data_IF_958515672199
#
_entry.id   IF_958515672199
#
_cell.length_a   1.000
_cell.length_b   1.000
_cell.length_c   1.000
_cell.angle_alpha   90.00
_cell.angle_beta   90.00
_cell.angle_gamma   90.00
#
_symmetry.space_group_name_H-M   'P 1'
#
loop_
_entity.id
_entity.type
_entity.pdbx_description
1 polymer ?
#
# COMPACT_ATOMS: atom_id res chain seq x y z
N UNK A 1 -23.39 -10.97 5.06
CA UNK A 1 -21.62 -11.45 4.99
C UNK A 1 -21.48 -10.19 4.11
N UNK A 2 -20.65 -8.86 4.73
CA UNK A 2 -19.68 -7.90 3.81
C UNK A 2 -18.59 -8.45 3.33
N UNK A 3 -18.25 -8.16 1.40
CA UNK A 3 -17.08 -8.56 0.92
C UNK A 3 -15.97 -7.09 1.22
N UNK A 4 -15.27 -6.89 1.56
CA UNK A 4 -13.75 -6.13 1.53
C UNK A 4 -13.20 -6.40 0.09
N UNK A 5 -13.30 -5.26 -0.25
CA UNK A 5 -12.44 -5.21 -1.55
C UNK A 5 -11.14 -4.42 -1.93
N UNK A 6 -9.87 -4.81 -1.42
CA UNK A 6 -8.55 -4.22 -1.21
C UNK A 6 -7.87 -3.96 -2.61
N UNK A 7 -8.09 -2.85 -3.17
CA UNK A 7 -7.11 -3.04 -4.46
C UNK A 7 -5.89 -2.35 -4.27
N UNK A 8 -4.41 -3.59 -4.68
CA UNK A 8 -3.64 -2.82 -5.20
C UNK A 8 -2.70 -2.33 -5.45
N UNK A 9 -2.02 -1.04 -5.37
CA UNK A 9 -1.23 -0.34 -6.23
C UNK A 9 0.05 -1.13 -7.28
N UNK A 10 0.23 -2.27 -6.95
CA UNK A 10 1.41 -2.77 -7.41
C UNK A 10 1.03 -3.05 -9.04
N UNK A 11 -0.08 -3.47 -9.10
CA UNK A 11 -0.51 -3.66 -10.46
C UNK A 11 -0.77 -2.18 -11.92
N UNK A 12 -0.65 -1.08 -10.85
CA UNK A 12 -1.31 0.02 -11.53
C UNK A 12 -0.25 0.38 -12.15
N UNK A 13 -0.34 2.32 -12.86
CA UNK A 13 0.86 2.31 -14.01
C UNK A 13 1.47 3.73 -12.88
N UNK A 14 2.66 3.21 -12.37
CA UNK A 14 3.17 4.26 -11.21
C UNK A 14 3.58 5.57 -11.71
N UNK A 15 3.94 6.05 -13.32
CA UNK A 15 3.34 7.19 -13.50
C UNK A 15 2.45 8.20 -12.93
N UNK A 16 1.10 7.50 -12.92
CA UNK A 16 -0.17 8.47 -12.32
C UNK A 16 -0.70 7.65 -11.03
N UNK A 17 0.71 7.44 -10.44
CA UNK A 17 -0.34 6.91 -9.01
C UNK A 17 -1.90 7.96 -8.56
N UNK A 18 -1.68 8.70 -8.47
CA UNK A 18 -2.62 9.86 -7.77
C UNK A 18 -4.39 9.33 -8.59
N UNK A 19 -3.83 9.51 -10.15
CA UNK A 19 -4.98 9.12 -10.32
C UNK A 19 -6.03 7.51 -10.65
N UNK A 20 -4.46 6.75 -10.54
CA UNK A 20 -4.74 5.30 -10.41
C UNK A 20 -5.76 5.00 -9.40
N UNK A 21 -5.13 5.61 -7.86
CA UNK A 21 -5.48 5.37 -6.85
C UNK A 21 -7.41 6.35 -6.86
N UNK A 22 -7.41 7.04 -7.35
CA UNK A 22 -8.78 8.20 -7.46
C UNK A 22 -9.67 7.00 -8.35
N UNK A 23 -9.33 6.40 -9.45
CA UNK A 23 -9.81 5.66 -10.12
C UNK A 23 -10.30 4.15 -9.84
N UNK A 24 -9.76 4.02 -8.74
CA UNK A 24 -10.00 2.74 -7.76
C UNK A 24 -10.93 3.43 -6.89
N UNK A 25 -10.29 4.04 -5.99
CA UNK A 25 -11.99 4.53 -5.21
C UNK A 25 -13.04 5.12 -5.67
N UNK A 26 -12.81 5.58 -6.94
CA UNK A 26 -14.62 6.27 -7.52
C UNK A 26 -14.90 4.69 -8.40
N UNK A 27 -14.37 3.72 -8.40
CA UNK A 27 -14.80 2.65 -8.89
C UNK A 27 -15.67 1.80 -7.43
N UNK A 28 -14.94 2.05 -5.92
CA UNK A 28 -15.74 1.34 -5.02
C UNK A 28 -15.11 0.48 -4.24
N UNK A 29 -13.97 0.64 -4.37
CA UNK A 29 -13.18 0.10 -3.52
C UNK A 29 -12.69 0.47 -1.98
N UNK A 30 -12.92 -0.58 -1.06
CA UNK A 30 -12.86 -0.63 0.51
C UNK A 30 -11.85 -0.21 0.86
N UNK A 31 -10.51 -0.65 0.79
CA UNK A 31 -9.52 -0.64 1.04
C UNK A 31 -8.24 -0.13 -0.24
N UNK A 32 -7.00 0.40 0.10
CA UNK A 32 -5.97 0.17 -1.02
C UNK A 32 -5.07 -0.40 -0.44
N UNK A 33 -4.28 -1.46 -1.25
CA UNK A 33 -3.35 -2.38 -0.62
C UNK A 33 -2.14 -2.02 -1.35
N UNK A 34 -0.90 -1.87 -0.29
CA UNK A 34 0.31 -1.82 -0.30
C UNK A 34 1.39 -2.54 -0.35
N UNK A 35 1.92 -3.19 -1.64
CA UNK A 35 2.61 -4.57 -1.55
C UNK A 35 3.89 -3.60 -1.33
N UNK A 36 4.72 -4.03 -0.19
CA UNK A 36 6.06 -3.54 -0.08
C UNK A 36 7.56 -5.30 -0.35
N UNK A 37 8.03 -4.67 -1.03
CA UNK A 37 9.31 -6.15 -1.60
C UNK A 37 10.05 -5.36 -1.75
N UNK A 38 11.32 -6.06 -1.00
CA UNK A 38 12.83 -5.72 -0.78
C UNK A 38 13.81 -6.45 -1.65
N UNK A 39 13.18 -7.19 -2.68
CA UNK A 39 13.86 -8.06 -3.57
C UNK A 39 14.60 -9.37 -2.82
N UNK A 40 14.82 -9.60 -1.55
CA UNK A 40 15.46 -10.38 -0.59
C UNK A 40 14.31 -11.95 -0.08
N UNK A 41 13.29 -10.98 0.44
CA UNK A 41 12.16 -12.05 1.08
C UNK A 41 11.11 -12.53 -0.39
N UNK A 42 11.16 -11.72 -1.23
CA UNK A 42 10.53 -12.26 -2.60
C UNK A 42 11.45 -11.72 -3.68
N UNK A 43 11.46 -12.06 -4.67
CA UNK A 43 12.63 -11.64 -5.98
C UNK A 43 11.85 -10.26 -6.72
N UNK A 44 10.71 -9.60 -6.18
CA UNK A 44 10.65 -8.52 -7.05
C UNK A 44 11.29 -7.11 -6.03
N UNK A 45 11.26 -5.79 -6.19
CA UNK A 45 11.69 -4.50 -5.43
C UNK A 45 10.45 -3.93 -6.02
N UNK A 46 9.44 -3.32 -5.52
CA UNK A 46 8.40 -2.18 -5.55
C UNK A 46 8.79 -0.99 -5.02
N UNK A 47 8.13 -0.38 -3.81
CA UNK A 47 8.33 0.54 -2.90
C UNK A 47 8.08 0.82 -1.67
N UNK A 48 8.32 1.80 -1.31
CA UNK A 48 8.22 1.61 -0.06
C UNK A 48 7.76 2.76 0.90
N UNK A 49 8.35 3.85 1.86
CA UNK A 49 7.91 4.35 2.70
C UNK A 49 7.72 5.71 1.95
N UNK A 50 9.21 6.31 1.19
CA UNK A 50 8.94 7.67 0.31
C UNK A 50 7.22 7.90 -0.59
N UNK A 51 7.18 6.80 -0.89
CA UNK A 51 6.14 6.76 -1.88
C UNK A 51 5.00 6.86 -1.25
N UNK A 52 4.67 5.70 -0.28
CA UNK A 52 3.70 6.10 0.70
C UNK A 52 3.15 7.17 1.15
N UNK A 53 4.19 7.58 1.66
CA UNK A 53 4.15 9.17 2.25
C UNK A 53 3.65 9.90 1.21
N UNK A 54 3.94 10.22 -0.26
CA UNK A 54 3.74 11.19 -1.28
C UNK A 54 2.30 10.99 -1.95
N UNK A 55 1.81 9.42 -2.06
CA UNK A 55 0.62 8.87 -2.15
C UNK A 55 -0.66 9.33 -1.58
N UNK A 56 -0.14 9.24 -0.25
CA UNK A 56 -1.03 8.67 1.04
C UNK A 56 -1.85 10.18 1.42
N UNK A 57 -1.37 10.72 1.09
CA UNK A 57 -2.29 12.25 0.85
C UNK A 57 -3.48 12.55 -0.45
N UNK A 58 -3.52 11.51 -1.52
CA UNK A 58 -4.39 11.01 -2.01
C UNK A 58 -5.50 10.26 -1.68
N UNK A 59 -5.22 8.92 -0.89
CA UNK A 59 -5.56 8.35 -0.60
C UNK A 59 -6.79 8.66 0.54
N UNK A 60 -7.96 8.30 0.33
CA UNK A 60 -9.45 8.25 0.97
C UNK A 60 -9.87 7.71 1.86
N UNK A 61 -9.62 6.28 1.63
CA UNK A 61 -9.80 4.86 1.93
C UNK A 61 -8.80 4.55 2.99
N UNK A 62 -8.93 3.28 3.94
CA UNK A 62 -7.97 3.05 4.53
C UNK A 62 -6.94 2.14 3.68
N UNK A 63 -5.87 2.07 4.48
CA UNK A 63 -4.33 1.61 3.69
C UNK A 63 -4.24 0.61 4.48
N UNK A 64 -4.09 -0.82 3.70
CA UNK A 64 -3.32 -2.27 3.98
C UNK A 64 -2.33 -2.61 3.84
N UNK A 65 -1.22 -2.11 4.70
CA UNK A 65 0.51 -2.84 4.01
C UNK A 65 0.74 -4.10 3.99
N UNK A 66 1.41 -4.33 3.01
CA UNK A 66 1.84 -5.90 3.31
C UNK A 66 3.88 -5.80 3.21
N UNK A 67 3.90 -6.22 4.20
CA UNK A 67 5.34 -5.87 4.16
C UNK A 67 6.33 -7.67 3.89
N UNK A 68 6.42 -7.67 2.49
CA UNK A 68 7.24 -8.85 1.87
C UNK A 68 8.68 -8.56 1.57
N UNK A 69 9.25 -8.32 3.13
CA UNK A 69 10.54 -7.71 3.16
C UNK A 69 11.34 -8.90 4.64
N UNK A 70 12.45 -8.73 4.71
CA UNK A 70 13.13 -9.70 5.32
C UNK A 70 13.06 -8.12 6.65
N UNK A 71 12.84 -9.06 8.05
CA UNK A 71 12.82 -8.01 9.28
C UNK A 71 11.89 -7.04 9.28
N UNK A 72 10.40 -7.92 9.02
CA UNK A 72 9.38 -6.68 8.92
C UNK A 72 9.71 -6.02 10.12
N UNK A 73 9.38 -6.49 11.59
CA UNK A 73 9.50 -6.02 12.63
C UNK A 73 9.75 -4.54 12.92
N UNK A 74 11.15 -4.75 12.56
CA UNK A 74 12.19 -3.25 12.25
C UNK A 74 11.37 -1.83 11.04
N UNK A 75 10.59 -2.40 10.97
CA UNK A 75 9.82 -1.24 9.91
C UNK A 75 8.38 -0.97 10.52
N UNK A 76 7.45 -1.92 11.23
CA UNK A 76 6.61 -1.72 11.68
C UNK A 76 6.26 -0.38 12.06
N UNK A 77 7.34 0.49 13.18
CA UNK A 77 6.77 1.44 13.38
C UNK A 77 6.81 2.76 12.46
N UNK A 78 7.48 2.60 11.50
CA UNK A 78 7.56 3.59 10.47
C UNK A 78 6.45 3.97 9.61
N UNK A 79 5.85 2.34 9.17
CA UNK A 79 5.01 2.58 8.86
C UNK A 79 3.52 2.47 9.56
N UNK A 80 3.40 2.53 10.47
CA UNK A 80 2.42 2.82 11.44
C UNK A 80 2.31 4.00 11.32
N UNK A 81 3.47 5.24 11.79
CA UNK A 81 3.52 6.59 11.85
C UNK A 81 3.14 7.19 10.57
N UNK A 82 2.91 6.59 9.24
CA UNK A 82 2.46 7.17 8.55
C UNK A 82 1.01 7.13 8.27
N UNK A 83 0.04 6.81 9.26
CA UNK A 83 -1.66 6.62 9.23
C UNK A 83 -2.22 5.45 8.77
N UNK A 84 -1.68 4.38 8.49
CA UNK A 84 -1.83 2.93 8.26
C UNK A 84 -3.06 2.28 9.26
N UNK A 85 -3.85 1.81 8.77
CA UNK A 85 -4.92 1.52 9.03
C UNK A 85 -4.73 -0.62 9.58
N UNK A 86 -3.90 -0.98 8.27
CA UNK A 86 -3.54 -2.22 8.82
C UNK A 86 -1.76 -2.61 8.04
N UNK A 87 -1.67 -3.68 8.95
CA UNK A 87 -0.25 -3.57 8.60
C UNK A 87 -0.07 -5.41 8.31
N UNK A 88 0.58 -6.07 7.63
CA UNK A 88 0.55 -7.64 7.60
C UNK A 88 2.31 -7.86 7.23
N UNK A 89 2.29 -8.84 8.34
CA UNK A 89 4.09 -9.22 7.94
C UNK A 89 4.11 -10.63 7.07
#
# INVERSE_FOLDING_TARGET
MDIIVSASLLACDFSNLAFEIKRAEDAGVDWIHYDVMDGMFVRNISFGEPLLKSVGKSITVPVDVHLMICDPIRYIDNYADLGLSLIHI
#
